data_IF_961181659278
#
_entry.id   IF_961181659278
#
_cell.length_a   1.000
_cell.length_b   1.000
_cell.length_c   1.000
_cell.angle_alpha   90.00
_cell.angle_beta   90.00
_cell.angle_gamma   90.00
#
_symmetry.space_group_name_H-M   'P 1'
#
loop_
_entity.id
_entity.type
_entity.pdbx_description
1 polymer ?
#
# COMPACT_ATOMS: atom_id res chain seq x y z
N UNK A 1 29.90 -5.93 -13.46
CA UNK A 1 29.11 -6.88 -13.53
C UNK A 1 28.32 -7.49 -14.91
N UNK A 2 28.56 -8.43 -14.99
CA UNK A 2 27.33 -9.02 -16.38
C UNK A 2 26.05 -9.30 -15.97
N UNK A 3 25.05 -9.03 -17.13
CA UNK A 3 23.73 -9.74 -16.82
C UNK A 3 23.34 -10.87 -16.50
N UNK A 4 24.56 -11.79 -16.34
CA UNK A 4 24.58 -13.26 -16.22
C UNK A 4 24.69 -13.21 -15.28
N UNK A 5 25.29 -12.53 -14.47
CA UNK A 5 25.97 -12.63 -12.54
C UNK A 5 24.78 -11.80 -12.33
N UNK A 6 24.52 -11.11 -12.40
CA UNK A 6 22.70 -10.48 -11.99
C UNK A 6 22.39 -11.60 -11.71
N UNK A 7 21.82 -12.00 -12.57
CA UNK A 7 20.93 -13.43 -13.14
C UNK A 7 21.20 -14.54 -11.86
N UNK A 8 22.71 -15.39 -11.89
CA UNK A 8 22.93 -15.97 -11.14
C UNK A 8 23.12 -14.77 -9.42
N UNK A 9 23.63 -14.34 -8.86
CA UNK A 9 23.14 -13.69 -7.99
C UNK A 9 22.00 -13.75 -7.29
N UNK A 10 21.17 -13.23 -8.39
CA UNK A 10 19.38 -13.04 -7.87
C UNK A 10 19.01 -14.34 -7.19
N UNK A 11 19.40 -15.75 -8.48
CA UNK A 11 19.14 -17.41 -7.95
C UNK A 11 19.57 -17.27 -6.63
N UNK A 12 20.49 -17.13 -6.82
CA UNK A 12 21.21 -17.55 -4.99
C UNK A 12 20.64 -17.06 -3.89
N UNK A 13 20.48 -15.43 -4.20
CA UNK A 13 19.58 -15.07 -2.91
C UNK A 13 18.37 -15.22 -2.79
N UNK A 14 17.40 -15.76 -4.09
CA UNK A 14 16.29 -16.01 -3.68
C UNK A 14 16.26 -17.32 -2.92
N UNK A 15 16.89 -18.56 -3.06
CA UNK A 15 16.77 -19.57 -2.23
C UNK A 15 17.47 -19.30 -0.92
N UNK A 16 18.39 -18.40 -0.58
CA UNK A 16 18.37 -18.36 1.06
C UNK A 16 17.20 -17.85 1.07
N UNK A 17 16.59 -16.58 0.45
CA UNK A 17 15.31 -16.13 1.27
C UNK A 17 14.70 -17.18 1.43
N UNK A 18 14.02 -17.98 0.48
CA UNK A 18 13.02 -18.93 0.48
C UNK A 18 13.62 -20.50 1.47
N UNK A 19 14.39 -20.67 1.82
CA UNK A 19 14.89 -21.24 2.73
C UNK A 19 14.99 -21.24 3.93
N UNK A 20 15.03 -19.74 4.51
CA UNK A 20 14.49 -18.96 5.73
C UNK A 20 13.54 -18.32 6.04
N UNK A 21 13.15 -18.07 4.91
CA UNK A 21 11.60 -17.37 5.18
C UNK A 21 10.81 -17.56 3.81
N UNK A 22 10.40 -18.98 3.52
CA UNK A 22 9.72 -19.43 2.50
C UNK A 22 8.46 -18.67 2.24
N UNK A 23 7.84 -17.86 3.27
CA UNK A 23 6.33 -16.95 2.74
C UNK A 23 6.95 -15.57 2.49
N UNK A 24 7.80 -15.10 2.21
CA UNK A 24 8.34 -14.06 1.48
C UNK A 24 8.42 -14.43 -0.06
N UNK A 25 7.70 -13.72 -0.59
CA UNK A 25 7.87 -13.51 -2.42
C UNK A 25 9.01 -12.92 -2.49
N UNK A 26 9.93 -13.22 -3.48
CA UNK A 26 10.66 -13.00 -4.07
C UNK A 26 10.37 -12.12 -5.22
N UNK A 27 11.07 -10.85 -6.06
CA UNK A 27 10.46 -10.20 -6.92
C UNK A 27 11.56 -9.94 -7.61
N UNK A 28 11.84 -10.22 -9.19
CA UNK A 28 12.92 -10.26 -10.19
C UNK A 28 12.11 -9.01 -10.67
N UNK A 29 13.16 -7.39 -10.67
CA UNK A 29 13.26 -6.58 -11.59
C UNK A 29 13.52 -6.90 -13.04
N UNK A 30 13.18 -7.08 -13.68
CA UNK A 30 13.14 -8.18 -14.83
C UNK A 30 13.35 -6.73 -16.36
N UNK A 31 13.53 -7.30 -17.74
CA UNK A 31 13.93 -6.44 -19.02
C UNK A 31 12.51 -6.30 -19.50
N UNK A 32 12.27 -5.20 -20.22
CA UNK A 32 11.18 -4.72 -21.23
C UNK A 32 11.36 -5.40 -22.51
N UNK A 33 9.90 -5.81 -23.33
CA UNK A 33 10.24 -6.24 -24.46
C UNK A 33 11.01 -4.96 -25.29
N UNK A 34 11.96 -5.16 -26.62
CA UNK A 34 12.89 -3.70 -26.70
C UNK A 34 11.43 -3.60 -28.04
N UNK A 35 10.96 -4.22 -28.70
CA UNK A 35 10.07 -3.46 -30.32
C UNK A 35 9.02 -4.17 -30.09
N UNK A 36 8.14 -3.41 -29.45
CA UNK A 36 6.55 -3.29 -29.25
C UNK A 36 5.73 -3.81 -30.67
N UNK A 37 5.70 -3.38 -32.00
CA UNK A 37 5.25 -3.36 -32.96
C UNK A 37 5.51 -4.80 -33.36
N UNK A 38 6.32 -5.75 -33.47
CA UNK A 38 6.40 -7.19 -33.09
C UNK A 38 6.05 -8.35 -32.05
N UNK A 39 5.05 -8.85 -32.30
CA UNK A 39 4.50 -9.41 -31.33
C UNK A 39 5.15 -10.51 -30.49
N UNK A 40 6.15 -11.23 -31.21
CA UNK A 40 6.92 -12.04 -30.36
C UNK A 40 8.12 -11.82 -30.18
N UNK A 41 8.58 -10.10 -29.85
CA UNK A 41 9.89 -9.77 -29.37
C UNK A 41 10.71 -9.96 -28.43
N UNK A 42 11.72 -10.40 -28.41
CA UNK A 42 12.67 -10.55 -27.26
C UNK A 42 12.69 -9.58 -26.11
N UNK A 43 12.68 -10.49 -25.15
CA UNK A 43 12.91 -9.40 -23.99
C UNK A 43 14.30 -9.26 -23.76
N UNK A 44 14.71 -7.78 -23.42
CA UNK A 44 16.05 -7.89 -22.73
C UNK A 44 16.77 -8.77 -21.93
N UNK A 45 17.83 -9.28 -22.53
CA UNK A 45 18.73 -10.14 -21.74
C UNK A 45 17.68 -11.47 -21.55
N UNK A 46 17.26 -11.93 -22.12
CA UNK A 46 16.25 -13.40 -21.81
C UNK A 46 16.62 -14.37 -21.54
N UNK A 47 18.33 -14.59 -22.14
CA UNK A 47 18.54 -15.63 -21.87
C UNK A 47 19.35 -15.75 -20.41
N UNK A 48 20.25 -14.68 -20.16
CA UNK A 48 20.96 -14.40 -19.06
C UNK A 48 19.96 -14.37 -18.17
N UNK A 49 18.73 -13.61 -17.68
CA UNK A 49 17.70 -13.66 -16.99
C UNK A 49 16.29 -14.86 -16.61
N UNK A 50 16.92 -16.14 -17.57
CA UNK A 50 15.78 -16.99 -17.78
C UNK A 50 15.34 -17.90 -16.43
N UNK A 51 17.01 -17.88 -16.07
CA UNK A 51 17.02 -18.99 -14.23
C UNK A 51 16.11 -17.60 -13.46
N UNK A 52 16.69 -16.41 -13.63
CA UNK A 52 16.16 -15.03 -12.83
C UNK A 52 14.45 -15.23 -12.67
N UNK A 53 13.69 -14.87 -13.95
CA UNK A 53 12.49 -15.23 -14.08
C UNK A 53 11.86 -16.98 -13.75
N UNK A 54 12.11 -17.49 -13.86
CA UNK A 54 11.90 -18.94 -13.12
C UNK A 54 11.86 -19.38 -11.74
N UNK A 55 13.23 -18.26 -11.19
CA UNK A 55 12.93 -18.34 -9.54
C UNK A 55 12.00 -17.38 -9.15
N UNK A 56 12.13 -16.19 -9.86
CA UNK A 56 10.92 -15.44 -8.67
C UNK A 56 9.54 -15.64 -8.90
N UNK A 57 8.88 -15.35 -7.46
CA UNK A 57 7.32 -15.56 -7.61
C UNK A 57 7.15 -14.54 -8.33
N UNK A 58 7.23 -13.50 -8.37
CA UNK A 58 6.66 -11.87 -9.50
C UNK A 58 7.74 -11.36 -10.29
N UNK A 59 7.62 -11.04 -11.18
CA UNK A 59 8.01 -10.28 -12.23
C UNK A 59 7.96 -8.33 -11.99
N UNK A 60 8.90 -7.46 -12.07
CA UNK A 60 8.87 -6.89 -12.13
C UNK A 60 9.90 -5.77 -13.11
N UNK A 61 9.34 -4.55 -13.78
CA UNK A 61 9.61 -3.39 -14.57
C UNK A 61 9.94 -2.25 -13.56
N UNK A 62 10.85 -1.70 -13.67
CA UNK A 62 10.97 -0.35 -13.69
C UNK A 62 10.17 0.77 -15.22
N UNK A 63 9.30 1.14 -15.12
CA UNK A 63 9.02 2.00 -15.97
C UNK A 63 8.06 3.02 -15.96
N UNK A 64 7.96 3.77 -16.41
CA UNK A 64 7.50 5.11 -16.52
C UNK A 64 6.63 5.38 -17.85
N UNK A 65 5.80 6.32 -17.59
CA UNK A 65 4.45 7.03 -18.72
C UNK A 65 5.04 7.93 -19.93
N UNK A 66 5.97 8.36 -18.69
CA UNK A 66 7.05 9.69 -19.16
C UNK A 66 8.22 9.75 -18.18
N UNK A 67 9.66 9.93 -18.44
CA UNK A 67 10.65 10.33 -17.99
C UNK A 67 11.32 11.07 -18.56
N UNK A 68 11.91 12.15 -18.05
CA UNK A 68 13.07 12.54 -18.64
C UNK A 68 14.36 13.48 -17.75
N UNK A 69 15.10 12.98 -18.09
CA UNK A 69 16.49 13.31 -17.16
C UNK A 69 17.44 14.63 -18.47
N UNK A 70 17.46 15.46 -17.50
CA UNK A 70 17.89 17.07 -18.05
C UNK A 70 16.92 18.11 -18.87
N UNK A 71 15.62 17.59 -18.23
CA UNK A 71 14.27 19.12 -18.47
C UNK A 71 15.29 20.14 -17.45
N UNK A 72 14.75 21.30 -18.07
CA UNK A 72 14.01 21.55 -19.75
C UNK A 72 15.64 21.84 -20.37
N UNK A 73 17.02 21.45 -19.64
CA UNK A 73 17.43 22.08 -20.48
C UNK A 73 18.25 21.58 -21.94
N UNK A 74 17.89 20.26 -21.66
CA UNK A 74 18.74 19.26 -22.94
C UNK A 74 17.50 19.40 -24.09
N UNK A 75 16.10 19.79 -24.06
CA UNK A 75 15.09 20.51 -24.63
C UNK A 75 15.66 21.45 -25.39
N UNK A 76 16.06 22.69 -24.76
CA UNK A 76 16.52 23.81 -25.07
C UNK A 76 17.48 24.11 -26.04
N UNK A 77 18.60 23.41 -25.70
CA UNK A 77 19.61 23.10 -26.08
C UNK A 77 19.29 22.27 -27.51
N UNK A 78 18.57 21.08 -27.54
CA UNK A 78 18.25 20.50 -28.77
C UNK A 78 17.52 20.64 -29.64
N UNK A 79 16.61 21.54 -29.35
CA UNK A 79 15.36 22.19 -30.06
C UNK A 79 14.19 21.45 -30.65
N UNK A 80 14.38 20.35 -29.94
CA UNK A 80 13.86 18.99 -29.95
C UNK A 80 12.20 19.03 -28.79
N UNK A 81 10.95 18.50 -29.71
CA UNK A 81 9.96 17.84 -29.31
C UNK A 81 10.24 16.59 -28.69
N UNK A 82 11.29 15.89 -28.49
CA UNK A 82 11.35 14.69 -28.50
C UNK A 82 11.12 13.97 -27.22
N UNK A 83 10.16 14.44 -26.19
CA UNK A 83 9.50 14.09 -24.92
C UNK A 83 8.20 14.09 -25.18
N UNK A 84 7.72 13.26 -25.72
CA UNK A 84 6.16 13.40 -25.60
C UNK A 84 5.60 11.72 -24.80
N UNK A 85 4.77 11.99 -23.39
CA UNK A 85 4.64 11.21 -22.95
C UNK A 85 3.92 9.33 -23.81
N UNK A 86 4.64 8.47 -23.58
CA UNK A 86 4.20 7.32 -23.99
C UNK A 86 2.95 6.91 -23.57
N UNK A 87 1.82 6.84 -25.00
CA UNK A 87 0.29 7.07 -24.85
C UNK A 87 0.26 5.63 -23.93
N UNK A 88 -0.86 5.53 -23.22
CA UNK A 88 -1.30 5.10 -22.44
C UNK A 88 -1.30 3.29 -22.84
N UNK A 89 -2.06 3.61 -24.11
CA UNK A 89 -2.28 2.29 -24.54
C UNK A 89 -1.36 1.63 -25.38
N UNK A 90 0.42 2.08 -25.67
CA UNK A 90 1.43 1.29 -26.01
C UNK A 90 1.68 1.11 -24.76
N UNK A 91 1.85 2.21 -23.78
CA UNK A 91 2.63 1.44 -22.33
C UNK A 91 1.83 0.23 -21.76
N UNK A 92 0.52 0.43 -21.93
CA UNK A 92 -0.37 -1.40 -21.85
C UNK A 92 0.44 -2.78 -22.32
N UNK A 93 0.14 -1.93 -23.58
CA UNK A 93 0.78 -3.34 -24.70
C UNK A 93 2.21 -3.60 -24.43
N UNK A 94 3.28 -2.71 -24.21
CA UNK A 94 4.76 -2.93 -23.67
C UNK A 94 4.70 -4.02 -22.48
N UNK A 95 3.68 -3.53 -21.27
CA UNK A 95 3.58 -4.91 -20.66
C UNK A 95 3.09 -5.98 -20.59
N UNK A 96 2.11 -5.71 -21.71
CA UNK A 96 1.40 -7.14 -21.84
C UNK A 96 1.83 -8.31 -23.21
N UNK A 97 3.31 -7.69 -23.47
CA UNK A 97 4.11 -8.34 -24.40
C UNK A 97 4.79 -8.37 -23.65
N UNK A 98 5.44 -7.84 -22.57
CA UNK A 98 6.39 -8.55 -21.41
C UNK A 98 6.26 -9.50 -20.68
N UNK A 99 4.80 -9.45 -20.33
CA UNK A 99 4.73 -10.37 -19.51
C UNK A 99 4.54 -11.94 -20.47
N UNK A 100 3.52 -11.53 -21.49
CA UNK A 100 3.85 -12.57 -22.57
C UNK A 100 4.64 -13.33 -23.07
N UNK A 101 6.07 -12.79 -23.07
CA UNK A 101 7.36 -13.33 -23.56
C UNK A 101 7.99 -13.71 -22.79
N UNK A 102 8.04 -13.56 -20.97
CA UNK A 102 8.52 -13.93 -19.88
C UNK A 102 7.80 -15.50 -19.75
N UNK A 103 6.76 -15.20 -19.52
CA UNK A 103 5.64 -16.73 -19.61
C UNK A 103 6.34 -17.48 -20.87
N UNK A 104 6.48 -17.10 -22.17
CA UNK A 104 7.07 -18.25 -22.95
C UNK A 104 8.45 -18.81 -22.67
N UNK A 105 9.39 -17.76 -22.27
CA UNK A 105 10.48 -18.13 -21.80
C UNK A 105 10.47 -18.79 -20.24
N UNK A 106 10.00 -19.19 -19.74
CA UNK A 106 9.43 -19.38 -18.52
C UNK A 106 8.42 -20.62 -18.44
N UNK A 107 8.58 -20.97 -20.01
CA UNK A 107 8.40 -22.96 -19.88
C UNK A 107 6.18 -22.52 -20.20
N UNK A 108 6.03 -21.32 -20.49
CA UNK A 108 4.34 -21.42 -20.68
C UNK A 108 3.90 -21.11 -18.76
N UNK A 109 4.65 -20.94 -18.41
CA UNK A 109 4.57 -20.82 -16.63
C UNK A 109 4.37 -19.09 -16.54
N UNK A 110 3.50 -18.15 -16.46
CA UNK A 110 2.86 -17.03 -15.94
C UNK A 110 2.73 -16.75 -14.66
N UNK A 111 3.49 -15.74 -14.18
CA UNK A 111 3.50 -14.89 -12.97
C UNK A 111 2.85 -13.62 -12.42
N UNK A 112 2.55 -13.63 -12.14
CA UNK A 112 2.54 -11.82 -11.77
C UNK A 112 2.79 -11.16 -12.25
N UNK A 113 3.40 -10.14 -12.80
CA UNK A 113 3.93 -8.45 -13.00
C UNK A 113 3.38 -7.58 -12.16
N UNK A 114 4.31 -6.80 -11.28
CA UNK A 114 4.49 -5.24 -10.88
C UNK A 114 5.51 -4.39 -11.42
N UNK A 115 4.87 -3.45 -11.50
CA UNK A 115 6.18 -1.77 -11.59
C UNK A 115 6.48 -1.42 -10.33
N UNK A 116 8.30 -2.06 -9.96
CA UNK A 116 8.42 -1.64 -9.05
C UNK A 116 8.38 -0.29 -8.96
N UNK A 117 8.76 0.78 -10.56
CA UNK A 117 8.91 2.10 -9.78
C UNK A 117 8.09 2.84 -11.31
N UNK A 118 7.16 3.22 -10.92
CA UNK A 118 6.31 4.03 -12.25
C UNK A 118 5.87 5.25 -11.36
N UNK A 119 5.73 5.88 -12.64
CA UNK A 119 5.27 7.49 -12.26
C UNK A 119 4.72 7.97 -14.22
N UNK A 120 4.71 9.26 -13.90
CA UNK A 120 4.76 9.82 -15.16
C UNK A 120 5.56 11.50 -14.63
N UNK A 121 6.54 12.12 -15.85
CA UNK A 121 7.24 13.00 -14.99
C UNK A 121 5.96 14.38 -15.20
N UNK A 122 6.41 15.31 -14.17
CA UNK A 122 5.59 16.22 -14.12
C UNK A 122 5.91 17.47 -14.48
N UNK A 123 7.09 17.37 -15.15
CA UNK A 123 7.81 18.49 -15.90
C UNK A 123 7.61 18.39 -17.75
N UNK A 124 7.25 16.92 -17.69
CA UNK A 124 6.79 16.38 -18.90
C UNK A 124 5.83 16.77 -19.50
N UNK A 125 4.36 16.31 -18.20
CA UNK A 125 3.19 15.61 -18.72
C UNK A 125 2.38 17.05 -18.02
N UNK A 126 3.08 17.88 -17.12
CA UNK A 126 2.46 19.03 -15.61
C UNK A 126 1.77 18.37 -14.82
N UNK A 127 2.24 18.86 -13.59
CA UNK A 127 1.50 18.50 -12.75
C UNK A 127 0.42 18.41 -12.37
N UNK A 128 -0.74 19.00 -13.16
CA UNK A 128 -2.04 18.55 -12.98
C UNK A 128 -2.38 17.62 -13.46
N UNK A 129 -1.89 17.21 -14.80
CA UNK A 129 -2.20 15.75 -15.42
C UNK A 129 -1.52 14.69 -15.45
N UNK A 130 -0.12 14.92 -14.54
CA UNK A 130 0.52 13.70 -13.99
C UNK A 130 -0.44 12.49 -13.29
N UNK A 131 -1.08 12.83 -12.27
CA UNK A 131 -2.68 12.07 -11.69
C UNK A 131 -3.44 11.18 -12.69
N UNK A 132 -3.96 12.36 -13.81
CA UNK A 132 -5.06 11.94 -14.67
C UNK A 132 -4.22 10.98 -15.78
N UNK A 133 -2.96 11.21 -16.13
CA UNK A 133 -2.14 9.83 -16.74
C UNK A 133 -1.98 8.47 -16.02
N UNK A 134 -2.11 8.56 -14.73
CA UNK A 134 -2.01 6.88 -14.12
C UNK A 134 -3.50 6.70 -13.92
N UNK A 135 -4.14 7.58 -13.51
CA UNK A 135 -5.98 6.78 -13.61
C UNK A 135 -6.27 6.52 -14.28
N UNK A 136 -5.91 7.04 -15.99
CA UNK A 136 -5.90 6.41 -17.70
C UNK A 136 -5.53 4.92 -17.62
N UNK A 137 -3.77 5.12 -17.00
CA UNK A 137 -3.38 3.76 -17.05
C UNK A 137 -4.09 2.55 -16.50
N UNK A 138 -4.97 2.75 -14.78
CA UNK A 138 -5.65 1.84 -14.09
C UNK A 138 -6.68 1.59 -14.68
N UNK A 139 -7.87 2.22 -15.40
CA UNK A 139 -9.10 2.08 -16.30
C UNK A 139 -8.78 1.20 -17.32
N UNK A 140 -7.34 1.31 -17.94
CA UNK A 140 -6.46 0.19 -18.78
C UNK A 140 -6.92 -1.00 -18.30
N UNK A 141 -6.26 -0.64 -17.28
CA UNK A 141 -5.87 -2.41 -16.40
C UNK A 141 -7.04 -2.94 -16.32
N UNK A 142 -8.04 -2.44 -15.92
CA UNK A 142 -9.88 -2.40 -15.69
C UNK A 142 -10.35 -2.93 -16.77
N UNK A 143 -10.06 -2.51 -17.69
CA UNK A 143 -11.07 -2.20 -19.12
C UNK A 143 -10.53 -3.96 -19.80
N UNK A 144 -9.03 -4.00 -19.82
CA UNK A 144 -8.92 -5.33 -20.35
C UNK A 144 -8.89 -6.43 -19.64
N UNK A 145 -9.42 -6.58 -18.04
CA UNK A 145 -8.86 -7.36 -17.44
C UNK A 145 -7.73 -8.14 -17.04
N UNK A 146 -6.65 -7.43 -16.43
CA UNK A 146 -5.22 -7.75 -17.29
C UNK A 146 -4.80 -8.16 -15.24
N UNK A 147 -5.68 -9.91 -15.66
CA UNK A 147 -5.18 -10.44 -14.00
C UNK A 147 -4.40 -10.88 -14.26
N UNK A 148 -2.98 -10.62 -14.87
CA UNK A 148 -1.54 -10.88 -14.86
C UNK A 148 -0.78 -9.75 -14.21
N UNK A 149 -1.33 -9.02 -13.98
CA UNK A 149 -0.76 -7.55 -13.13
C UNK A 149 -1.31 -7.32 -12.11
N UNK A 150 -0.33 -7.19 -11.31
CA UNK A 150 -0.46 -7.63 -9.64
C UNK A 150 -0.29 -5.91 -8.88
N UNK A 151 0.00 -4.99 -9.33
CA UNK A 151 0.22 -3.45 -8.89
C UNK A 151 1.22 -2.97 -9.42
N UNK A 152 1.99 -1.70 -8.74
CA UNK A 152 2.48 -0.86 -8.91
C UNK A 152 2.97 0.25 -7.49
N UNK A 153 4.40 0.67 -7.84
CA UNK A 153 4.73 1.31 -6.41
C UNK A 153 4.99 3.01 -7.15
N UNK A 154 5.02 3.53 -6.46
CA UNK A 154 5.07 5.00 -6.98
C UNK A 154 6.59 5.65 -6.58
N UNK A 155 6.90 5.79 -7.58
CA UNK A 155 7.94 6.71 -7.64
C UNK A 155 8.26 8.21 -7.94
N UNK A 156 8.51 9.00 -6.98
CA UNK A 156 8.63 8.28 -5.63
C UNK A 156 7.75 9.65 -4.32
N UNK A 157 7.91 9.12 -3.31
CA UNK A 157 7.45 9.73 -2.19
C UNK A 157 7.47 11.39 -2.26
N UNK A 158 8.98 11.85 -2.01
CA UNK A 158 8.83 13.32 -2.35
C UNK A 158 10.11 13.44 -2.95
N UNK A 159 10.54 14.26 -3.83
CA UNK A 159 11.65 15.13 -4.30
C UNK A 159 11.51 16.39 -4.29
N UNK A 160 12.50 16.93 -5.46
CA UNK A 160 12.70 18.09 -5.62
C UNK A 160 12.13 18.75 -6.94
N UNK A 161 11.02 17.78 -7.38
CA UNK A 161 9.97 18.67 -8.23
C UNK A 161 9.52 17.89 -9.48
N UNK A 162 9.78 16.78 -9.96
CA UNK A 162 9.21 15.73 -11.22
C UNK A 162 7.91 14.64 -10.59
N UNK A 163 8.92 13.85 -9.91
CA UNK A 163 7.99 12.39 -9.46
C UNK A 163 7.69 12.70 -8.36
N UNK A 164 8.07 13.58 -7.25
CA UNK A 164 7.38 13.30 -6.00
C UNK A 164 5.65 13.41 -5.55
N UNK A 165 5.36 12.85 -5.13
CA UNK A 165 3.70 13.18 -4.52
C UNK A 165 3.69 14.43 -3.57
N UNK A 166 4.90 14.72 -3.28
CA UNK A 166 5.56 15.68 -2.19
C UNK A 166 6.63 16.07 -2.97
N UNK A 167 6.56 17.53 -3.21
CA UNK A 167 7.66 18.40 -3.24
C UNK A 167 8.44 18.70 -1.99
N UNK A 168 10.09 18.26 -1.81
CA UNK A 168 10.99 19.25 -0.59
C UNK A 168 10.73 20.38 -0.43
N UNK A 169 10.29 21.17 0.65
CA UNK A 169 10.11 22.64 0.97
C UNK A 169 11.01 22.99 1.14
N UNK A 170 11.65 24.34 0.53
CA UNK A 170 13.15 24.89 -0.42
C UNK A 170 13.50 25.27 1.23
N UNK A 171 13.28 25.71 2.30
CA UNK A 171 13.31 26.15 3.48
C UNK A 171 13.33 25.23 4.56
N UNK A 172 12.94 23.77 4.65
CA UNK A 172 12.81 23.19 5.54
C UNK A 172 12.82 21.62 4.78
N UNK A 173 13.99 20.85 4.26
CA UNK A 173 13.71 19.58 3.54
C UNK A 173 12.83 18.43 4.62
N UNK A 174 12.52 18.79 5.76
CA UNK A 174 11.80 17.41 6.57
C UNK A 174 10.14 18.23 6.15
N UNK A 175 9.94 19.44 5.84
CA UNK A 175 8.73 19.76 5.17
C UNK A 175 8.65 18.78 3.99
N UNK A 176 7.42 18.14 3.45
CA UNK A 176 6.65 18.25 1.83
C UNK A 176 5.81 18.94 1.63
N UNK A 177 5.69 19.39 0.89
CA UNK A 177 4.25 20.21 -0.13
C UNK A 177 3.80 19.31 -0.73
N UNK A 178 2.38 18.82 -0.45
CA UNK A 178 1.99 17.85 -1.59
C UNK A 178 1.44 18.65 -2.69
N UNK A 179 1.75 17.57 -3.60
CA UNK A 179 1.73 17.69 -5.15
C UNK A 179 -0.09 17.37 -5.71
N UNK A 180 -0.31 17.67 -6.89
CA UNK A 180 -1.90 17.53 -6.83
C UNK A 180 -2.00 15.64 -7.53
N UNK A 181 -1.08 15.35 -7.84
CA UNK A 181 -0.85 13.58 -7.89
C UNK A 181 -1.33 12.93 -6.79
N UNK A 182 -0.55 13.62 -5.36
CA UNK A 182 -1.41 12.97 -3.94
C UNK A 182 -2.27 12.38 -4.17
N UNK A 183 -3.44 13.48 -4.42
CA UNK A 183 -4.83 12.93 -4.10
C UNK A 183 -5.29 12.08 -4.87
N UNK A 184 -4.42 12.06 -6.49
CA UNK A 184 -5.07 11.21 -7.34
C UNK A 184 -4.62 9.84 -7.20
N UNK A 185 -2.96 9.32 -6.37
CA UNK A 185 -2.58 8.45 -6.16
C UNK A 185 -3.67 7.99 -4.94
N UNK A 186 -4.14 8.35 -3.52
CA UNK A 186 -5.08 8.36 -2.33
C UNK A 186 -6.35 7.65 -2.89
N UNK A 187 -6.93 8.89 -4.33
CA UNK A 187 -8.00 7.70 -4.61
C UNK A 187 -7.82 6.62 -5.67
N UNK A 188 -7.00 6.33 -6.41
CA UNK A 188 -6.18 4.74 -6.82
C UNK A 188 -6.23 3.87 -5.78
N UNK A 189 -5.76 4.20 -4.53
CA UNK A 189 -5.12 3.42 -3.63
C UNK A 189 -6.63 2.36 -2.94
N UNK A 190 -7.51 3.36 -2.87
CA UNK A 190 -9.11 2.64 -2.67
C UNK A 190 -9.82 1.99 -3.64
N UNK A 191 -9.23 1.94 -4.85
CA UNK A 191 -9.90 1.19 -6.03
C UNK A 191 -9.56 -0.02 -5.54
N UNK A 192 -11.19 -1.17 -5.63
CA UNK A 192 -11.18 -2.07 -5.64
C UNK A 192 -10.40 -3.41 -6.28
N UNK A 193 -10.11 -2.92 -7.27
CA UNK A 193 -8.97 -3.49 -8.62
C UNK A 193 -7.70 -3.87 -7.97
N UNK A 194 -7.29 -2.70 -7.14
CA UNK A 194 -6.13 -3.31 -6.52
C UNK A 194 -6.35 -3.72 -5.05
N UNK A 195 -7.29 -3.65 -4.71
CA UNK A 195 -7.52 -4.41 -3.22
C UNK A 195 -8.56 -5.30 -2.73
N UNK A 196 -8.42 -5.92 -4.02
CA UNK A 196 -9.33 -7.50 -3.69
C UNK A 196 -9.64 -8.12 -2.69
N UNK A 197 -10.99 -7.71 -1.94
CA UNK A 197 -10.81 -8.25 -0.59
C UNK A 197 -11.37 -7.21 0.11
N UNK A 198 -10.91 -5.95 0.60
CA UNK A 198 -11.73 -5.01 1.28
C UNK A 198 -13.16 -4.47 1.16
N UNK A 199 -13.55 -5.69 0.26
CA UNK A 199 -15.09 -5.97 0.38
C UNK A 199 -15.59 -7.02 2.05
N UNK A 200 -15.91 -5.33 3.01
CA UNK A 200 -16.75 -6.01 3.98
C UNK A 200 -16.35 -7.26 4.67
N UNK A 201 -15.54 -7.57 5.73
CA UNK A 201 -15.54 -8.67 6.80
C UNK A 201 -14.05 -8.96 6.43
N UNK A 202 -12.74 -8.31 6.75
CA UNK A 202 -11.91 -8.40 6.39
C UNK A 202 -11.68 -9.54 8.11
N UNK A 203 -11.38 -10.67 8.21
CA UNK A 203 -11.29 -11.98 9.30
C UNK A 203 -10.00 -10.83 9.87
N UNK A 204 -9.82 -10.37 10.69
CA UNK A 204 -8.95 -9.73 11.67
C UNK A 204 -7.66 -11.27 11.97
N UNK A 205 -6.73 -10.90 11.26
CA UNK A 205 -5.62 -12.10 11.33
C UNK A 205 -4.79 -11.95 12.44
N UNK A 206 -4.70 -12.94 13.21
CA UNK A 206 -3.57 -12.46 14.80
C UNK A 206 -2.48 -13.91 14.05
N UNK A 207 -1.19 -13.21 15.26
CA UNK A 207 -0.60 -12.21 15.94
C UNK A 207 -1.07 -10.88 14.84
N UNK A 208 -0.99 -9.86 15.34
CA UNK A 208 -0.88 -8.46 14.48
C UNK A 208 -0.55 -7.34 15.27
N UNK A 209 0.17 -6.89 14.03
CA UNK A 209 1.71 -5.62 15.02
C UNK A 209 0.85 -4.36 14.48
N UNK A 210 0.29 -3.45 16.07
CA UNK A 210 0.06 -2.46 15.62
C UNK A 210 0.47 -1.22 15.92
N UNK A 211 0.71 -0.22 14.93
CA UNK A 211 1.47 1.11 15.40
C UNK A 211 0.42 2.38 15.46
N UNK A 212 1.50 3.04 16.30
CA UNK A 212 0.83 4.83 16.69
C UNK A 212 2.04 5.73 15.95
N UNK A 213 1.70 6.18 15.12
CA UNK A 213 2.11 7.38 14.39
C UNK A 213 1.55 8.65 15.33
N UNK A 214 0.83 8.87 14.36
CA UNK A 214 -0.39 10.47 14.64
C UNK A 214 -2.08 9.11 14.68
N UNK A 215 -2.99 10.11 15.05
CA UNK A 215 -4.45 9.26 15.05
C UNK A 215 -4.69 9.37 13.69
N UNK A 216 -3.80 10.40 12.80
CA UNK A 216 -4.50 9.80 11.38
C UNK A 216 -3.90 8.69 10.34
N UNK A 217 -2.34 8.82 11.16
CA UNK A 217 -1.69 7.56 10.55
C UNK A 217 -1.41 6.25 11.36
N UNK A 218 -2.08 5.98 12.22
CA UNK A 218 -2.09 4.84 13.50
C UNK A 218 -2.89 3.51 12.25
N UNK A 219 -1.52 2.60 12.46
CA UNK A 219 -1.98 1.22 11.92
C UNK A 219 -2.77 0.87 12.99
N UNK A 220 -3.85 0.03 12.97
CA UNK A 220 -4.47 -0.61 13.84
C UNK A 220 -5.39 -1.70 13.39
N UNK A 221 -5.93 -2.46 14.46
CA UNK A 221 -7.31 -3.67 13.50
C UNK A 221 -8.09 -2.82 14.07
N UNK A 222 -9.69 -3.50 13.52
CA UNK A 222 -10.91 -2.87 13.25
C UNK A 222 -11.73 -3.93 13.16
N UNK A 223 -12.65 -4.17 14.42
CA UNK A 223 -13.37 -4.79 14.46
C UNK A 223 -14.79 -4.51 13.97
N UNK A 224 -15.45 -4.78 13.20
CA UNK A 224 -16.84 -4.48 13.12
C UNK A 224 -18.08 -5.26 13.97
N UNK A 225 -18.92 -4.48 14.42
CA UNK A 225 -19.82 -4.59 15.59
C UNK A 225 -20.66 -4.13 14.77
N UNK A 226 -22.07 -5.02 14.85
CA UNK A 226 -23.56 -4.71 14.35
C UNK A 226 -23.76 -4.49 15.57
N UNK A 227 -24.72 -3.10 16.18
CA UNK A 227 -25.89 -2.78 17.52
C UNK A 227 -27.02 -3.05 17.18
N UNK A 228 -27.91 -3.53 17.76
CA UNK A 228 -29.14 -3.50 17.83
C UNK A 228 -29.73 -2.32 17.95
N UNK A 229 -29.30 -1.91 18.38
CA UNK A 229 -29.97 -0.25 18.66
C UNK A 229 -28.58 0.11 19.93
N UNK A 230 -29.06 1.25 20.73
CA UNK A 230 -27.99 1.98 21.15
C UNK A 230 -27.76 1.14 22.68
N UNK A 231 -26.62 0.72 23.16
CA UNK A 231 -26.12 -0.58 24.14
C UNK A 231 -26.61 0.51 25.76
N UNK A 232 -27.29 -0.34 26.92
CA UNK A 232 -27.32 -0.25 27.91
C UNK A 232 -25.91 -0.06 28.87
N UNK A 233 -24.81 -1.05 28.08
CA UNK A 233 -23.75 -2.08 28.93
C UNK A 233 -23.12 -2.27 27.70
N UNK A 234 -21.53 -1.51 27.14
CA UNK A 234 -20.65 -1.93 26.37
C UNK A 234 -19.16 -1.95 27.05
N UNK A 235 -18.42 -3.13 27.27
CA UNK A 235 -17.47 -3.34 27.10
C UNK A 235 -16.62 -4.32 26.65
N UNK A 236 -15.34 -4.06 26.84
CA UNK A 236 -14.43 -4.64 25.93
C UNK A 236 -13.79 -5.31 27.03
N UNK A 237 -13.01 -6.83 26.95
CA UNK A 237 -12.01 -7.26 27.60
C UNK A 237 -10.93 -7.99 26.77
N UNK A 238 -9.52 -7.92 27.26
CA UNK A 238 -8.83 -8.67 27.04
C UNK A 238 -7.75 -9.54 27.86
N UNK A 239 -7.40 -10.63 27.29
CA UNK A 239 -6.66 -11.36 28.07
C UNK A 239 -5.26 -11.11 28.42
N UNK A 240 -4.64 -10.66 27.54
CA UNK A 240 -3.29 -9.75 27.70
C UNK A 240 -3.26 -8.15 28.35
N UNK A 241 -2.38 -8.47 28.72
CA UNK A 241 -2.24 -6.99 30.42
C UNK A 241 -1.13 -5.70 28.95
N UNK A 242 -1.51 -5.85 27.65
CA UNK A 242 -1.49 -4.83 26.84
C UNK A 242 -2.04 -3.75 27.33
N UNK A 243 -1.13 -2.29 26.72
CA UNK A 243 -1.79 -0.90 26.65
C UNK A 243 -1.75 -0.58 25.41
N UNK A 244 -3.59 0.09 25.17
CA UNK A 244 -3.63 0.23 23.70
C UNK A 244 -4.27 1.32 23.60
N UNK A 245 -4.54 2.01 22.60
CA UNK A 245 -5.30 2.93 22.45
C UNK A 245 -6.74 2.37 21.41
N UNK A 246 -7.91 2.61 21.90
CA UNK A 246 -9.09 2.16 20.88
C UNK A 246 -10.15 3.29 20.84
N UNK A 247 -10.58 3.47 19.50
CA UNK A 247 -11.86 4.19 19.10
C UNK A 247 -13.25 3.72 19.00
N UNK A 248 -14.25 3.97 19.03
CA UNK A 248 -15.59 3.35 19.14
C UNK A 248 -16.35 4.59 18.92
N UNK A 249 -17.13 5.08 17.83
CA UNK A 249 -17.91 5.68 17.19
C UNK A 249 -17.66 7.21 17.45
N UNK A 250 -16.41 7.24 17.43
CA UNK A 250 -15.74 8.67 17.11
C UNK A 250 -15.40 9.12 18.39
N UNK A 251 -14.93 8.12 19.41
CA UNK A 251 -14.78 8.14 20.75
C UNK A 251 -13.60 7.28 21.16
N UNK A 252 -12.57 7.86 21.90
CA UNK A 252 -10.94 7.51 22.18
C UNK A 252 -11.30 6.83 23.75
N UNK A 253 -10.76 5.62 23.85
CA UNK A 253 -10.50 4.89 25.17
C UNK A 253 -8.91 4.76 25.15
N UNK A 254 -8.38 4.26 26.33
CA UNK A 254 -6.99 3.90 27.09
C UNK A 254 -7.25 3.03 27.85
N UNK A 255 -6.65 2.43 27.55
CA UNK A 255 -6.50 0.33 28.22
C UNK A 255 -4.97 0.74 28.98
N UNK A 256 -4.93 0.93 30.15
CA UNK A 256 -4.15 1.11 31.18
C UNK A 256 -3.58 -0.27 30.95
N UNK A 257 -1.67 -0.33 31.61
CA UNK A 257 -0.94 -1.24 31.81
C UNK A 257 -1.69 -2.04 33.09
N UNK A 258 -2.13 -3.69 33.23
CA UNK A 258 -2.80 -4.32 34.38
C UNK A 258 -4.33 -3.69 34.34
N UNK A 259 -4.92 -3.36 33.87
CA UNK A 259 -6.23 -3.38 33.31
C UNK A 259 -6.65 -4.29 32.28
N UNK A 260 -7.83 -5.24 32.38
CA UNK A 260 -8.33 -6.19 31.30
C UNK A 260 -9.07 -5.70 30.74
N UNK A 261 -10.28 -4.45 31.46
CA UNK A 261 -11.91 -4.57 30.99
C UNK A 261 -11.58 -3.08 30.92
N UNK A 262 -12.24 -2.46 29.71
CA UNK A 262 -12.86 -1.21 29.39
C UNK A 262 -13.92 -0.87 29.15
N UNK A 263 -14.79 -0.36 30.13
CA UNK A 263 -15.89 0.55 29.96
C UNK A 263 -16.47 1.54 28.68
N UNK A 264 -16.94 0.79 27.82
CA UNK A 264 -17.24 2.02 26.37
C UNK A 264 -18.67 2.60 26.09
N UNK A 265 -19.18 2.87 27.11
CA UNK A 265 -20.29 3.38 27.64
C UNK A 265 -20.65 4.50 26.50
N UNK A 266 -19.26 5.33 27.06
CA UNK A 266 -19.40 6.89 26.84
C UNK A 266 -19.15 7.18 25.30
N UNK A 267 -18.84 6.17 24.41
CA UNK A 267 -19.27 5.98 23.42
C UNK A 267 -20.27 6.68 22.55
N UNK A 268 -21.34 6.24 23.24
CA UNK A 268 -22.89 6.52 23.19
C UNK A 268 -23.59 7.99 23.89
N UNK A 269 -23.12 8.52 25.14
CA UNK A 269 -23.82 9.01 25.53
C UNK A 269 -23.93 10.50 24.95
N UNK A 270 -23.34 10.57 23.42
CA UNK A 270 -23.16 12.39 23.40
C UNK A 270 -23.94 11.98 22.11
N UNK A 271 -23.76 10.26 21.00
CA UNK A 271 -24.04 10.18 19.60
C UNK A 271 -24.36 8.84 19.97
N UNK A 272 -26.07 9.03 20.09
CA UNK A 272 -26.85 7.83 20.21
C UNK A 272 -26.88 7.24 18.48
N UNK A 273 -26.40 5.38 18.37
CA UNK A 273 -26.69 4.80 17.32
C UNK A 273 -28.51 4.63 16.70
N UNK A 274 -28.55 4.93 15.55
CA UNK A 274 -29.61 4.14 15.07
C UNK A 274 -29.58 2.51 15.32
N UNK A 275 -31.05 1.92 14.90
CA UNK A 275 -31.15 0.37 15.06
C UNK A 275 -30.31 -0.30 14.17
N UNK A 276 -29.66 -0.98 14.26
CA UNK A 276 -28.74 -1.81 13.26
C UNK A 276 -27.64 -1.37 12.05
N UNK A 277 -26.69 -0.23 13.39
CA UNK A 277 -25.95 0.28 12.85
C UNK A 277 -24.55 -0.11 13.22
N UNK A 278 -23.86 -0.45 12.01
CA UNK A 278 -22.51 -0.81 11.83
C UNK A 278 -21.41 -0.09 12.37
N UNK A 279 -20.90 -0.42 13.46
CA UNK A 279 -19.86 0.37 13.97
C UNK A 279 -18.70 -0.61 13.84
N UNK A 280 -17.27 -0.18 13.89
CA UNK A 280 -15.45 -0.19 14.34
C UNK A 280 -14.97 -0.44 15.12
N UNK A 281 -14.86 -1.38 16.33
CA UNK A 281 -13.74 -0.88 17.48
C UNK A 281 -12.48 -1.35 16.78
N UNK A 282 -12.07 0.27 16.77
CA UNK A 282 -10.72 0.34 16.25
C UNK A 282 -9.72 0.20 17.42
N UNK A 283 -8.28 -0.38 17.38
CA UNK A 283 -7.79 -0.86 18.36
C UNK A 283 -5.75 -0.55 18.35
N UNK A 284 -5.60 0.21 18.73
CA UNK A 284 -4.08 0.72 18.28
C UNK A 284 -2.80 0.43 19.28
N UNK A 285 -1.68 0.46 19.26
CA UNK A 285 -0.81 0.99 19.83
C UNK A 285 -1.02 2.05 20.76
N UNK A 286 -0.63 2.63 21.92
CA UNK A 286 -0.53 3.52 22.28
C UNK A 286 0.62 4.77 21.87
N UNK A 287 -0.24 5.89 22.08
CA UNK A 287 0.82 7.28 21.50
C UNK A 287 1.81 6.93 22.87
N UNK A 288 3.31 7.68 22.53
CA UNK A 288 4.30 7.97 23.77
C UNK A 288 4.03 8.55 24.63
N UNK A 289 4.34 8.15 25.72
CA UNK A 289 4.12 8.98 26.57
C UNK A 289 5.37 9.68 26.96
N UNK A 290 5.32 11.61 27.49
CA UNK A 290 6.02 12.52 27.12
C UNK A 290 7.59 12.22 27.64
N UNK A 291 7.93 10.96 28.50
CA UNK A 291 9.57 10.47 28.27
C UNK A 291 9.75 10.00 27.33
N UNK A 292 8.94 9.17 26.07
CA UNK A 292 9.18 8.25 25.21
C UNK A 292 8.95 9.33 23.70
N UNK A 293 8.88 10.62 23.77
CA UNK A 293 8.27 11.78 22.99
C UNK A 293 9.79 11.80 21.88
N UNK A 294 8.94 10.91 20.12
CA UNK A 294 10.31 10.91 19.25
C UNK A 294 10.82 12.24 18.90
N UNK A 295 10.63 12.92 19.83
CA UNK A 295 12.02 14.30 19.73
C UNK A 295 12.70 14.31 20.87
N UNK A 296 12.88 13.24 21.68
CA UNK A 296 13.76 13.21 22.82
C UNK A 296 14.35 12.02 23.06
N UNK A 297 14.28 11.02 21.88
CA UNK A 297 15.37 9.90 21.67
C UNK A 297 14.97 8.54 20.73
N UNK A 298 15.78 8.02 20.52
CA UNK A 298 16.14 6.59 19.32
C UNK A 298 15.31 5.56 19.89
N UNK A 299 14.66 5.38 21.00
CA UNK A 299 13.87 3.74 21.48
C UNK A 299 12.26 4.20 21.54
N UNK A 300 11.90 5.56 20.57
CA UNK A 300 10.42 6.41 20.32
C UNK A 300 9.78 5.02 19.40
N UNK A 301 10.67 4.09 18.65
CA UNK A 301 9.86 2.88 17.99
C UNK A 301 9.37 1.82 18.43
N UNK A 302 9.86 1.52 19.44
CA UNK A 302 9.66 0.00 20.46
C UNK A 302 7.87 0.49 21.13
N UNK A 303 8.21 1.49 21.71
CA UNK A 303 6.95 2.63 22.86
C UNK A 303 5.61 2.65 21.60
N UNK A 304 5.91 2.58 20.12
CA UNK A 304 5.12 3.01 19.16
C UNK A 304 4.08 1.82 18.75
N UNK A 305 4.55 0.71 19.23
CA UNK A 305 4.58 -0.22 18.29
C UNK A 305 3.53 -1.46 19.52
N UNK A 306 2.97 -2.56 19.65
CA UNK A 306 2.36 -3.50 20.21
C UNK A 306 1.60 -4.32 19.66
N UNK A 307 1.92 -6.24 19.96
CA UNK A 307 1.23 -7.38 19.07
C UNK A 307 0.31 -7.61 20.04
N UNK A 308 -0.69 -7.32 19.16
CA UNK A 308 -1.93 -8.41 20.14
C UNK A 308 -1.78 -10.27 19.65
N UNK A 309 -2.32 -10.82 19.99
CA UNK A 309 -2.59 -12.14 19.87
C UNK A 309 -3.67 -13.26 19.94
N UNK A 310 -4.41 -12.20 20.80
CA UNK A 310 -5.80 -12.95 20.56
C UNK A 310 -6.88 -11.60 20.74
N UNK A 311 -7.87 -11.97 20.00
CA UNK A 311 -9.24 -11.49 20.14
C UNK A 311 -9.52 -10.90 21.49
N UNK A 312 -10.13 -9.73 21.37
CA UNK A 312 -10.79 -9.32 23.20
C UNK A 312 -12.08 -9.74 23.03
N UNK A 313 -12.24 -9.82 23.96
CA UNK A 313 -14.24 -10.15 24.09
C UNK A 313 -14.91 -9.10 24.15
N UNK A 314 -16.33 -8.69 23.63
CA UNK A 314 -16.91 -7.78 23.42
C UNK A 314 -18.32 -8.21 24.43
N UNK A 315 -18.32 -7.33 25.22
CA UNK A 315 -20.00 -7.97 25.81
C UNK A 315 -20.54 -6.31 25.64
N UNK A 316 -21.76 -7.16 24.99
CA UNK A 316 -23.26 -6.03 24.81
C UNK A 316 -24.09 -6.10 25.81
N UNK A 317 -24.91 -5.34 26.38
CA UNK A 317 -26.45 -5.63 26.78
C UNK A 317 -27.19 -4.51 26.43
N UNK A 318 -28.63 -4.80 25.99
CA UNK A 318 -29.53 -3.94 25.48
C UNK A 318 -30.39 -4.15 26.79
N UNK A 319 -31.36 -2.69 26.87
CA UNK A 319 -32.37 -2.84 27.71
C UNK A 319 -33.59 -3.49 26.86
N UNK A 320 -34.13 -4.61 27.88
CA UNK A 320 -35.21 -5.05 27.53
C UNK A 320 -36.69 -4.23 27.22
N UNK A 321 -37.33 -3.94 26.40
CA UNK A 321 -38.31 -3.08 26.41
C UNK A 321 -39.67 -4.25 27.07
N UNK A 322 -39.91 -3.41 28.55
CA UNK A 322 -41.08 -4.69 28.88
C UNK A 322 -42.05 -3.81 28.00
N UNK A 323 -43.07 -4.52 27.27
CA UNK A 323 -44.02 -4.11 26.86
C UNK A 323 -45.04 -3.65 28.08
N UNK A 324 -45.45 -2.88 28.51
CA UNK A 324 -46.27 -2.09 29.25
C UNK A 324 -47.63 -2.58 28.63
N UNK A 325 -48.52 -3.82 29.00
CA UNK A 325 -50.07 -4.37 29.04
C UNK A 325 -50.72 -3.09 29.32
#
# INVERSE_FOLDING_TARGET
FSYQEVGDFFVRFAKIVKEEAPQISVVFCGSAVGDISVEDAPVQFEKEFKEAFATADIWSNDCYLALHYGWPFDVCEKGGNSYAMTPVDEFFERLRKTSKRITKVNGGICKPMVISEFNTDGDVTGPLHQGESIKRFVEKLKSENADWFDGFSMYQFRDRGRLGLEIEDPNNASVGIPQPILKDYKDILKDPFFLPGLNEEEEVTLPATLRWGSAEDAEGIAIPIKFEKTPEFCEVTFEEELNLMMELNGRWFYKAPGTKTVDMMSAFFETPIEPGAELSLKIFAPPASGENDPAQGEDWAVNYYTTITKMPELRIRYEEVQEVL
#
